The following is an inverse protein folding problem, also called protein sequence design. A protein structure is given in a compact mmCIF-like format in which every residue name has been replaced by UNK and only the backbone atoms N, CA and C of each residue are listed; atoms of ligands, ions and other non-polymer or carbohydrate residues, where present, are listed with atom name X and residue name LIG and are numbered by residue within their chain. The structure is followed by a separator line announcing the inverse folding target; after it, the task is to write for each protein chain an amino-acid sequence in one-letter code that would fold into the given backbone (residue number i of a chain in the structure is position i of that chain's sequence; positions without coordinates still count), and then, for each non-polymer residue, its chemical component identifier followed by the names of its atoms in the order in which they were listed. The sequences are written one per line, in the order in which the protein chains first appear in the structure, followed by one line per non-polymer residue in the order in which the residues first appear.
data_IF_855600430986
#
_entry.id   IF_855600430986
#
_cell.length_a   1.000
_cell.length_b   1.000
_cell.length_c   1.000
_cell.angle_alpha   90.00
_cell.angle_beta   90.00
_cell.angle_gamma   90.00
#
_symmetry.space_group_name_H-M   'P 1'
#
loop_
_entity.id
_entity.type
_entity.pdbx_description
1 polymer ?
#
# COMPACT_ATOMS: atom_id res chain seq x y z
N UNK A 1 10.07 5.16 -18.00
CA UNK A 1 9.18 6.06 -17.14
C UNK A 1 8.60 6.32 -15.85
N UNK A 2 9.42 6.71 -14.72
CA UNK A 2 9.71 6.15 -13.47
C UNK A 2 8.37 7.29 -13.50
N UNK A 3 6.88 6.74 -13.23
CA UNK A 3 5.94 8.07 -12.67
C UNK A 3 6.31 8.59 -10.72
N UNK A 4 7.03 9.55 -10.47
CA UNK A 4 7.02 9.77 -9.13
C UNK A 4 5.63 9.90 -8.84
N UNK A 5 4.85 9.54 -7.73
CA UNK A 5 3.92 10.34 -6.77
C UNK A 5 4.00 11.14 -6.34
N UNK A 6 2.74 12.13 -6.67
CA UNK A 6 3.28 13.50 -6.08
C UNK A 6 3.12 13.32 -4.18
N UNK A 7 3.37 12.29 -3.56
CA UNK A 7 3.04 12.41 -2.23
C UNK A 7 4.59 12.16 -1.58
N UNK A 8 5.41 12.00 -2.39
CA UNK A 8 6.59 12.13 -1.42
C UNK A 8 7.03 13.23 -1.20
N UNK A 9 7.37 14.32 -2.08
CA UNK A 9 7.75 15.60 -1.87
C UNK A 9 7.23 16.14 -0.71
N UNK A 10 5.93 15.74 -0.39
CA UNK A 10 5.36 16.56 0.17
C UNK A 10 5.72 16.31 1.91
N UNK A 11 5.69 14.27 1.96
CA UNK A 11 6.17 14.19 3.32
C UNK A 11 7.63 14.15 3.64
N UNK A 12 8.11 13.87 2.43
CA UNK A 12 10.12 15.21 2.77
C UNK A 12 10.25 16.05 3.34
N UNK A 13 8.75 17.28 2.14
CA UNK A 13 9.29 18.35 2.73
C UNK A 13 8.54 18.96 4.60
N UNK A 14 7.55 17.93 4.85
CA UNK A 14 7.16 18.47 5.96
C UNK A 14 8.02 17.85 6.54
N UNK A 15 8.99 16.70 6.78
CA UNK A 15 9.78 16.32 7.96
C UNK A 15 11.24 17.07 7.70
N UNK A 16 11.77 17.64 6.79
CA UNK A 16 12.27 18.56 6.35
C UNK A 16 11.97 19.65 6.95
N UNK A 17 11.01 20.80 6.66
CA UNK A 17 10.83 21.73 7.37
C UNK A 17 10.17 21.49 8.83
N UNK A 18 9.82 20.32 9.84
CA UNK A 18 9.81 19.71 11.32
C UNK A 18 11.36 20.32 11.33
N UNK A 19 12.22 19.34 10.71
CA UNK A 19 13.74 19.08 10.94
C UNK A 19 14.12 20.60 11.24
N UNK A 20 14.31 21.64 10.46
CA UNK A 20 14.43 23.19 9.84
C UNK A 20 13.58 23.72 11.07
N UNK A 21 12.24 23.85 11.30
CA UNK A 21 11.69 24.29 12.01
C UNK A 21 12.95 24.34 13.89
N UNK A 22 12.71 22.87 13.61
CA UNK A 22 13.72 22.78 15.49
C UNK A 22 14.95 22.88 15.74
N UNK A 23 15.73 23.02 14.26
CA UNK A 23 17.08 23.62 14.29
C UNK A 23 16.97 25.35 14.24
N UNK A 24 16.40 25.87 13.36
CA UNK A 24 16.41 27.09 13.44
C UNK A 24 15.78 27.67 14.83
N UNK A 25 15.07 27.48 15.65
CA UNK A 25 14.38 27.32 16.88
C UNK A 25 15.51 26.79 18.05
N UNK A 26 15.87 25.83 18.00
CA UNK A 26 16.60 25.10 18.60
C UNK A 26 18.36 26.09 18.88
N UNK A 27 18.57 26.75 17.55
CA UNK A 27 19.90 27.90 17.60
C UNK A 27 18.87 29.16 18.50
N UNK A 28 17.68 29.67 18.47
CA UNK A 28 17.11 30.63 18.82
C UNK A 28 17.11 30.38 20.70
N UNK A 29 17.13 29.69 21.03
CA UNK A 29 17.01 29.13 22.57
C UNK A 29 18.24 29.37 23.32
N UNK A 30 18.77 30.48 24.41
CA UNK A 30 19.94 30.18 25.49
C UNK A 30 20.42 29.24 26.28
N UNK A 31 18.78 28.58 26.11
CA UNK A 31 18.87 27.46 27.63
C UNK A 31 18.98 26.22 26.77
N UNK A 32 19.81 25.01 27.30
CA UNK A 32 19.86 23.53 27.29
C UNK A 32 18.16 22.77 27.46
N UNK A 33 17.92 22.15 27.10
CA UNK A 33 16.61 21.46 27.06
C UNK A 33 17.35 19.89 28.44
N UNK A 34 16.39 19.86 29.62
CA UNK A 34 17.03 18.81 30.49
C UNK A 34 16.00 18.12 30.76
N UNK A 35 16.42 16.88 30.03
CA UNK A 35 15.00 15.85 30.00
C UNK A 35 14.95 15.54 31.38
N UNK A 36 14.19 14.87 31.81
CA UNK A 36 13.84 14.21 32.94
C UNK A 36 14.09 12.56 33.10
N UNK A 37 14.34 12.48 34.29
CA UNK A 37 14.61 10.91 34.42
C UNK A 37 13.65 10.36 34.13
N UNK A 38 13.28 9.51 33.39
CA UNK A 38 12.21 8.64 33.00
C UNK A 38 12.27 6.88 32.59
N UNK A 39 11.66 5.81 33.35
CA UNK A 39 11.86 4.84 33.06
C UNK A 39 10.99 3.73 32.17
N UNK A 40 11.07 2.71 31.73
CA UNK A 40 9.96 2.28 30.72
C UNK A 40 8.55 1.87 30.93
N UNK A 41 8.16 1.90 32.66
CA UNK A 41 6.69 2.38 32.64
C UNK A 41 6.68 3.46 32.90
N UNK A 42 7.38 4.48 32.74
CA UNK A 42 6.77 6.14 32.79
C UNK A 42 6.46 6.12 31.18
N UNK A 43 7.04 5.75 30.30
CA UNK A 43 6.85 5.72 28.89
C UNK A 43 5.36 4.60 28.46
N UNK A 44 5.41 3.41 29.41
CA UNK A 44 4.11 2.47 28.85
C UNK A 44 3.15 3.74 29.43
N UNK A 45 2.94 4.17 30.29
CA UNK A 45 1.78 5.42 31.02
C UNK A 45 1.52 6.16 30.32
N UNK A 46 2.66 6.87 29.80
CA UNK A 46 2.60 7.91 28.80
C UNK A 46 1.79 8.00 27.23
N UNK A 47 2.47 6.55 26.88
CA UNK A 47 1.44 6.26 25.81
C UNK A 47 0.20 5.47 25.57
N UNK A 48 -0.39 4.97 26.87
CA UNK A 48 -1.19 4.40 26.88
C UNK A 48 -2.66 5.12 27.12
N UNK A 49 -2.87 6.44 27.11
CA UNK A 49 -3.74 7.53 26.96
C UNK A 49 -3.48 7.33 24.83
N UNK A 50 -3.14 7.79 24.67
CA UNK A 50 -2.67 8.42 23.07
C UNK A 50 -3.13 6.97 22.52
N UNK A 51 -2.68 5.74 23.19
CA UNK A 51 -3.13 4.28 22.57
C UNK A 51 -4.13 4.30 22.23
N UNK A 52 -4.79 4.24 23.58
CA UNK A 52 -6.56 3.99 23.81
C UNK A 52 -6.94 5.24 22.46
N UNK A 53 -6.72 6.05 22.83
CA UNK A 53 -7.49 7.47 21.56
C UNK A 53 -7.27 6.41 19.98
N UNK A 54 -5.46 6.29 19.75
CA UNK A 54 -5.38 5.90 18.28
C UNK A 54 -6.14 4.19 18.22
N UNK A 55 -6.09 3.43 18.97
CA UNK A 55 -7.25 2.30 18.84
C UNK A 55 -8.27 2.68 18.27
N UNK A 56 -9.11 3.84 19.31
CA UNK A 56 -10.38 4.22 18.78
C UNK A 56 -11.06 4.94 17.46
N UNK A 57 -9.62 5.84 17.14
CA UNK A 57 -9.81 6.36 15.75
C UNK A 57 -9.68 4.87 14.67
N UNK A 58 -8.82 4.42 14.89
CA UNK A 58 -8.65 3.26 13.90
C UNK A 58 -10.06 2.25 13.56
N UNK A 59 -10.45 2.15 14.49
CA UNK A 59 -11.83 1.66 14.96
C UNK A 59 -12.88 2.31 14.19
N UNK A 60 -13.26 3.52 14.33
CA UNK A 60 -13.96 4.37 14.49
C UNK A 60 -14.21 4.99 12.98
N UNK A 61 -12.89 4.92 12.17
CA UNK A 61 -12.37 5.81 11.05
C UNK A 61 -12.48 4.47 10.08
N UNK A 62 -12.03 2.94 10.14
CA UNK A 62 -12.71 2.36 9.32
C UNK A 62 -14.75 1.77 8.91
N UNK A 63 -15.02 2.25 10.18
CA UNK A 63 -16.05 1.53 10.12
C UNK A 63 -16.79 3.47 9.73
N UNK A 64 -16.61 4.10 9.53
CA UNK A 64 -16.88 5.67 8.82
C UNK A 64 -16.54 5.64 7.32
N UNK A 65 -15.59 4.94 7.25
CA UNK A 65 -15.12 4.89 5.57
C UNK A 65 -15.73 3.49 4.80
N UNK A 66 -15.87 2.55 5.45
CA UNK A 66 -16.44 1.27 4.82
C UNK A 66 -18.16 1.81 4.52
N UNK A 67 -19.08 2.61 5.46
CA UNK A 67 -20.19 3.09 5.67
C UNK A 67 -20.03 4.09 4.05
N UNK A 68 -18.98 4.91 4.03
CA UNK A 68 -19.05 6.26 3.18
C UNK A 68 -18.99 5.49 2.03
N UNK A 69 -17.51 4.58 1.85
CA UNK A 69 -16.96 4.41 0.54
C UNK A 69 -17.20 2.54 0.05
N UNK A 70 -17.75 2.35 1.04
CA UNK A 70 -18.18 0.67 0.73
C UNK A 70 -19.08 0.48 -0.26
N UNK A 71 -19.84 1.28 -1.03
CA UNK A 71 -20.78 1.02 -2.03
C UNK A 71 -20.34 1.14 -2.92
N UNK A 72 -19.25 2.16 -3.36
CA UNK A 72 -18.81 2.33 -4.63
C UNK A 72 -17.22 1.38 -4.60
N UNK A 73 -17.10 1.05 -3.55
CA UNK A 73 -15.99 0.10 -3.43
C UNK A 73 -16.20 -1.58 -4.10
N UNK A 74 -17.38 -2.17 -3.36
CA UNK A 74 -17.93 -3.19 -3.73
C UNK A 74 -18.34 -3.34 -4.96
N UNK A 75 -18.93 -2.14 -5.52
CA UNK A 75 -19.46 -2.17 -6.95
C UNK A 75 -18.30 -2.39 -7.92
N UNK A 76 -17.10 -1.92 -7.97
CA UNK A 76 -15.91 -2.18 -8.52
C UNK A 76 -15.31 -3.48 -8.12
N UNK A 77 -15.29 -4.22 -7.30
CA UNK A 77 -14.75 -5.47 -6.65
C UNK A 77 -15.80 -6.66 -7.51
N UNK A 78 -17.04 -5.79 -7.51
CA UNK A 78 -17.97 -7.11 -8.23
C UNK A 78 -17.37 -6.96 -9.78
N UNK A 79 -17.66 -5.98 -10.58
CA UNK A 79 -17.55 -5.57 -11.67
C UNK A 79 -15.94 -6.19 -12.03
N UNK A 80 -14.87 -6.06 -11.48
CA UNK A 80 -13.78 -6.78 -11.71
C UNK A 80 -13.91 -8.32 -11.73
N UNK A 81 -14.28 -8.69 -10.65
CA UNK A 81 -14.67 -10.32 -10.21
C UNK A 81 -15.69 -11.00 -11.38
N UNK A 82 -16.82 -10.43 -12.13
CA UNK A 82 -17.04 -10.53 -12.98
C UNK A 82 -16.68 -10.98 -14.63
N UNK A 83 -15.80 -9.73 -14.72
CA UNK A 83 -15.32 -9.89 -16.17
C UNK A 83 -13.65 -10.77 -15.93
N UNK A 84 -13.01 -11.11 -14.50
CA UNK A 84 -12.13 -12.02 -14.55
C UNK A 84 -13.28 -13.56 -14.21
N UNK A 85 -14.33 -13.89 -13.85
CA UNK A 85 -14.62 -14.86 -14.12
C UNK A 85 -15.37 -15.43 -16.16
N UNK A 86 -15.54 -14.15 -16.28
CA UNK A 86 -15.84 -14.11 -17.85
C UNK A 86 -14.64 -14.46 -18.79
N UNK A 87 -13.41 -13.76 -18.21
CA UNK A 87 -12.21 -13.94 -19.24
C UNK A 87 -11.26 -15.63 -19.08
N UNK A 88 -11.96 -15.73 -17.72
CA UNK A 88 -11.52 -17.27 -17.46
C UNK A 88 -12.29 -18.58 -17.92
N UNK A 89 -13.52 -18.16 -18.47
CA UNK A 89 -14.86 -18.88 -19.07
C UNK A 89 -14.07 -19.07 -20.69
N UNK A 90 -14.36 -17.91 -20.93
CA UNK A 90 -13.67 -17.64 -22.58
C UNK A 90 -12.38 -18.46 -22.86
N UNK A 91 -11.09 -18.09 -21.76
CA UNK A 91 -10.12 -19.11 -21.78
C UNK A 91 -10.21 -20.64 -21.80
N UNK A 92 -11.03 -20.79 -20.89
CA UNK A 92 -10.95 -22.21 -21.01
C UNK A 92 -11.95 -22.59 -22.61
N UNK A 93 -12.94 -21.73 -22.66
CA UNK A 93 -13.67 -22.47 -24.19
C UNK A 93 -12.86 -22.59 -25.31
N UNK A 94 -11.59 -21.20 -25.93
CA UNK A 94 -10.48 -21.40 -26.79
C UNK A 94 -9.43 -22.58 -26.03
N UNK A 95 -9.30 -22.82 -24.99
CA UNK A 95 -8.64 -24.32 -25.14
C UNK A 95 -8.93 -25.79 -25.21
N UNK A 96 -10.52 -25.54 -25.13
CA UNK A 96 -11.30 -26.72 -25.31
C UNK A 96 -11.66 -26.83 -26.33
N UNK A 97 -11.96 -25.97 -27.69
CA UNK A 97 -11.97 -25.82 -28.91
C UNK A 97 -10.51 -26.59 -29.61
N UNK A 98 -9.49 -25.44 -29.14
CA UNK A 98 -7.97 -25.95 -30.02
C UNK A 98 -7.56 -27.65 -29.27
N UNK A 99 -8.17 -28.33 -28.30
CA UNK A 99 -7.30 -29.31 -28.04
C UNK A 99 -8.62 -30.19 -29.31
N UNK A 100 -9.97 -30.28 -29.23
CA UNK A 100 -10.72 -31.18 -30.07
C UNK A 100 -10.52 -30.63 -31.49
N UNK A 101 -10.47 -29.32 -32.18
CA UNK A 101 -10.17 -29.10 -33.51
C UNK A 101 -8.50 -29.89 -33.71
N UNK A 102 -7.63 -30.24 -32.57
CA UNK A 102 -6.31 -30.89 -33.10
C UNK A 102 -6.50 -32.37 -32.87
N UNK A 103 -7.12 -32.86 -32.27
CA UNK A 103 -7.47 -34.21 -32.73
C UNK A 103 -8.70 -34.80 -33.72
N UNK A 104 -9.59 -33.49 -34.21
CA UNK A 104 -9.89 -33.71 -35.66
C UNK A 104 -9.09 -33.47 -36.89
N UNK A 105 -7.95 -33.06 -36.42
CA UNK A 105 -6.80 -32.96 -38.01
C UNK A 105 -6.06 -34.25 -37.77
N UNK A 106 -5.72 -34.69 -36.46
CA UNK A 106 -4.87 -36.25 -36.26
C UNK A 106 -5.83 -37.07 -37.26
N UNK A 107 -7.39 -36.97 -37.11
CA UNK A 107 -8.03 -38.05 -37.67
C UNK A 107 -8.40 -38.15 -39.48
N UNK A 108 -7.71 -36.90 -39.54
CA UNK A 108 -8.23 -36.58 -41.09
C UNK A 108 -6.83 -36.82 -42.03
N UNK A 109 -5.83 -36.84 -41.13
CA UNK A 109 -4.61 -37.30 -41.86
C UNK A 109 -4.78 -38.44 -41.70
N UNK A 110 -5.41 -39.27 -40.88
CA UNK A 110 -5.58 -41.03 -41.59
C UNK A 110 -6.25 -41.47 -42.78
N UNK A 111 -7.23 -40.07 -43.18
CA UNK A 111 -8.38 -40.91 -44.29
C UNK A 111 -8.01 -40.49 -45.12
N UNK A 112 -7.56 -39.45 -45.80
CA UNK A 112 -6.78 -39.26 -47.08
C UNK A 112 -6.34 -40.01 -47.78
N UNK A 113 -6.85 -40.41 -49.01
CA UNK A 113 -6.87 -41.40 -50.21
C UNK A 113 -6.14 -40.92 -50.95
N UNK A 114 -5.28 -41.52 -51.82
CA UNK A 114 -4.27 -41.29 -53.03
C UNK A 114 -3.83 -39.95 -53.57
N UNK A 115 -2.77 -39.39 -53.81
CA UNK A 115 -2.74 -38.05 -54.23
C UNK A 115 -3.06 -37.78 -55.71
N UNK A 116 -3.95 -36.58 -56.36
CA UNK A 116 -3.99 -36.17 -57.27
C UNK A 116 -2.82 -36.05 -58.35
N UNK A 117 -2.80 -36.51 -59.27
CA UNK A 117 -1.85 -37.05 -60.32
C UNK A 117 -0.95 -35.61 -60.44
N UNK A 118 0.38 -35.30 -59.85
CA UNK A 118 1.12 -34.10 -60.02
C UNK A 118 2.00 -33.44 -58.96
N UNK A 119 1.55 -33.91 -57.65
CA UNK A 119 1.89 -33.46 -56.51
C UNK A 119 2.64 -34.35 -55.85
N UNK A 120 3.61 -34.31 -54.67
CA UNK A 120 4.41 -35.41 -54.24
C UNK A 120 3.84 -35.69 -52.69
N UNK A 121 3.62 -36.41 -52.01
CA UNK A 121 2.79 -36.57 -51.15
C UNK A 121 3.44 -35.52 -49.50
N UNK A 122 4.62 -35.26 -49.95
CA UNK A 122 4.94 -34.34 -48.83
C UNK A 122 4.55 -32.68 -48.86
N UNK A 123 4.54 -32.22 -50.32
CA UNK A 123 4.17 -31.34 -50.45
C UNK A 123 2.71 -31.01 -50.34
N UNK A 124 1.69 -32.39 -50.73
CA UNK A 124 0.17 -32.32 -50.13
C UNK A 124 0.07 -31.89 -48.54
N UNK A 125 0.70 -32.62 -48.08
CA UNK A 125 1.21 -32.76 -46.48
C UNK A 125 1.70 -31.49 -46.06
N UNK A 126 2.50 -30.62 -46.78
CA UNK A 126 3.31 -29.46 -45.96
C UNK A 126 1.43 -28.01 -46.29
N UNK A 127 1.13 -28.29 -47.28
CA UNK A 127 0.39 -27.64 -48.19
C UNK A 127 -0.99 -27.54 -47.28
N UNK A 128 -1.87 -28.62 -46.97
CA UNK A 128 -2.62 -29.12 -45.91
C UNK A 128 -2.40 -28.48 -44.49
N UNK A 129 -1.81 -28.80 -44.41
CA UNK A 129 -0.83 -28.41 -42.70
C UNK A 129 -0.70 -26.70 -42.49
N UNK A 130 0.11 -26.02 -43.57
CA UNK A 130 0.06 -24.50 -43.96
C UNK A 130 -1.30 -23.57 -44.35
N UNK A 131 -2.08 -24.63 -44.60
CA UNK A 131 -3.79 -23.20 -45.22
C UNK A 131 -4.48 -23.88 -43.76
N UNK A 132 -4.50 -25.61 -43.42
CA UNK A 132 -4.57 -25.72 -41.89
C UNK A 132 -5.16 -24.82 -40.25
N UNK A 133 -3.49 -24.14 -40.45
CA UNK A 133 -2.49 -23.39 -39.65
C UNK A 133 -3.24 -22.17 -39.93
N UNK A 134 -3.49 -21.50 -41.28
CA UNK A 134 -3.92 -20.41 -41.74
C UNK A 134 -5.45 -20.13 -41.83
N UNK A 135 -6.06 -21.18 -41.95
CA UNK A 135 -7.59 -20.82 -41.45
C UNK A 135 -7.81 -20.97 -39.89
N UNK A 136 -6.86 -21.80 -38.97
CA UNK A 136 -7.61 -21.66 -37.67
C UNK A 136 -6.80 -20.23 -36.81
N UNK A 137 -5.49 -19.56 -37.46
CA UNK A 137 -5.35 -18.19 -37.43
C UNK A 137 -6.27 -17.44 -37.31
N UNK A 138 -6.84 -17.63 -38.28
CA UNK A 138 -7.81 -16.47 -39.19
C UNK A 138 -9.38 -16.76 -38.32
N UNK A 139 -9.74 -17.78 -37.95
CA UNK A 139 -11.05 -18.29 -36.73
C UNK A 139 -10.80 -17.65 -35.41
N UNK A 140 -8.86 -17.86 -34.84
CA UNK A 140 -8.99 -17.69 -33.74
C UNK A 140 -8.92 -16.11 -33.41
N UNK A 141 -8.26 -15.66 -34.44
CA UNK A 141 -7.90 -13.88 -34.17
C UNK A 141 -9.12 -13.48 -34.02
N UNK A 142 -10.36 -12.87 -34.60
CA UNK A 142 -11.12 -12.32 -33.67
C UNK A 142 -11.32 -12.68 -32.44
N UNK A 143 -11.27 -14.25 -31.82
CA UNK A 143 -11.76 -14.60 -30.40
C UNK A 143 -10.32 -14.69 -29.53
N UNK A 144 -8.95 -13.95 -30.13
CA UNK A 144 -7.97 -13.49 -29.38
C UNK A 144 -7.77 -12.04 -29.04
N UNK A 145 -8.16 -11.08 -30.38
CA UNK A 145 -8.77 -9.81 -30.23
C UNK A 145 -9.71 -9.48 -29.18
N UNK A 146 -10.51 -10.08 -29.26
CA UNK A 146 -11.67 -9.78 -27.79
C UNK A 146 -11.20 -9.80 -26.77
N UNK A 147 -10.56 -11.03 -26.48
CA UNK A 147 -10.22 -11.80 -25.52
C UNK A 147 -8.86 -10.63 -24.57
N UNK A 148 -8.15 -10.43 -25.80
CA UNK A 148 -6.69 -9.11 -25.28
C UNK A 148 -7.26 -7.72 -24.89
N UNK A 149 -8.74 -7.35 -26.17
CA UNK A 149 -9.37 -5.95 -25.12
C UNK A 149 -9.99 -6.49 -23.96
N UNK A 150 -10.39 -7.41 -23.82
CA UNK A 150 -11.17 -8.06 -22.95
C UNK A 150 -10.13 -7.80 -20.90
N UNK A 151 -8.79 -8.06 -21.58
CA UNK A 151 -7.90 -8.27 -20.58
C UNK A 151 -7.82 -6.29 -20.27
N UNK A 152 -7.60 -5.84 -21.51
CA UNK A 152 -6.97 -4.40 -20.88
C UNK A 152 -8.30 -3.96 -20.52
N UNK A 153 -9.53 -4.22 -20.91
CA UNK A 153 -10.69 -3.27 -20.25
C UNK A 153 -10.47 -3.43 -18.32
N UNK A 154 -10.37 -5.35 -17.96
CA UNK A 154 -10.32 -5.48 -16.48
C UNK A 154 -9.32 -4.93 -16.19
N UNK A 155 -7.70 -4.42 -16.66
CA UNK A 155 -6.64 -4.37 -15.98
C UNK A 155 -6.70 -2.91 -16.10
N UNK A 156 -7.84 -2.08 -16.62
CA UNK A 156 -7.84 -0.99 -16.53
C UNK A 156 -9.14 -0.67 -15.16
N UNK A 157 -9.78 -1.63 -14.75
CA UNK A 157 -10.79 -1.33 -13.79
C UNK A 157 -10.43 -1.74 -12.31
N UNK A 158 -9.50 -2.54 -13.01
CA UNK A 158 -8.00 -2.87 -11.19
C UNK A 158 -7.28 -1.88 -10.95
N UNK A 159 -6.88 -1.38 -12.06
CA UNK A 159 -6.35 0.04 -11.74
C UNK A 159 -7.14 1.24 -11.20
N UNK A 160 -8.43 1.11 -11.21
CA UNK A 160 -9.33 1.97 -10.85
C UNK A 160 -9.59 1.61 -9.32
N UNK A 161 -9.53 0.33 -9.06
CA UNK A 161 -10.16 -0.10 -8.02
C UNK A 161 -8.77 -0.35 -7.15
N UNK A 162 -7.30 -0.35 -7.44
CA UNK A 162 -6.33 0.26 -6.80
C UNK A 162 -6.16 1.53 -6.04
N UNK A 163 -6.44 2.57 -7.21
CA UNK A 163 -6.74 3.54 -6.95
C UNK A 163 -7.45 4.45 -6.21
N UNK A 164 -8.71 3.75 -6.40
CA UNK A 164 -10.08 4.12 -5.29
C UNK A 164 -9.58 3.45 -3.58
N UNK A 165 -9.02 2.45 -3.46
CA UNK A 165 -8.69 1.97 -2.13
C UNK A 165 -7.23 2.55 -1.74
N UNK A 166 -6.72 3.41 -2.64
CA UNK A 166 -5.54 3.94 -2.15
C UNK A 166 -5.54 5.92 -1.54
N UNK A 167 -6.69 6.41 -2.56
CA UNK A 167 -7.47 7.32 -2.21
C UNK A 167 -8.01 7.26 -0.93
N UNK A 168 -8.78 5.89 -0.30
CA UNK A 168 -9.35 6.01 0.81
C UNK A 168 -8.54 5.99 1.91
N UNK A 169 -7.12 5.30 1.89
CA UNK A 169 -6.39 5.20 2.73
C UNK A 169 -5.95 6.19 3.14
N UNK A 170 -5.46 7.35 2.02
CA UNK A 170 -5.31 8.51 1.98
C UNK A 170 -6.30 9.47 2.99
N UNK A 171 -7.34 9.71 2.88
CA UNK A 171 -7.90 10.08 3.26
C UNK A 171 -8.41 9.53 4.60
N UNK A 172 -8.45 8.36 5.05
CA UNK A 172 -8.17 8.35 6.03
C UNK A 172 -7.17 8.47 7.31
N UNK A 173 -5.63 8.81 6.83
CA UNK A 173 -4.54 9.19 7.22
C UNK A 173 -4.89 10.09 7.58
N UNK A 174 -5.43 11.34 6.66
CA UNK A 174 -5.10 12.94 6.74
C UNK A 174 -6.45 13.12 7.98
N UNK A 175 -7.72 12.49 7.98
CA UNK A 175 -8.76 12.53 9.09
C UNK A 175 -8.13 12.04 10.43
N UNK A 176 -7.42 11.32 10.58
CA UNK A 176 -6.93 10.46 11.61
C UNK A 176 -5.65 11.74 12.18
N UNK A 177 -4.92 12.21 11.20
CA UNK A 177 -3.89 13.47 11.67
C UNK A 177 -4.59 14.41 11.81
N UNK A 178 -5.81 15.05 11.41
CA UNK A 178 -6.54 15.69 11.75
C UNK A 178 -6.53 16.21 13.24
N UNK A 179 -7.87 14.74 13.43
CA UNK A 179 -8.17 14.15 15.04
C UNK A 179 -7.11 14.31 15.59
N UNK A 180 -6.33 13.84 15.58
CA UNK A 180 -5.12 13.76 16.82
C UNK A 180 -4.39 15.03 16.93
N UNK A 181 -4.13 15.89 15.70
CA UNK A 181 -3.96 17.13 16.21
C UNK A 181 -4.47 18.43 17.24
N UNK A 182 -5.93 18.10 16.80
CA UNK A 182 -7.65 18.61 17.95
C UNK A 182 -7.16 18.06 19.01
N UNK A 183 -7.06 16.71 19.45
CA UNK A 183 -6.67 16.16 20.46
C UNK A 183 -5.57 16.67 21.05
N UNK A 184 -4.56 16.74 20.52
CA UNK A 184 -3.44 17.31 21.06
C UNK A 184 -3.38 18.80 21.71
N UNK A 185 -3.77 19.71 21.22
CA UNK A 185 -4.80 20.76 21.34
C UNK A 185 -5.09 21.06 22.49
N UNK A 186 -6.18 19.97 22.99
CA UNK A 186 -6.89 19.47 23.97
C UNK A 186 -5.74 19.12 25.61
N UNK A 187 -4.88 18.87 25.09
CA UNK A 187 -3.83 18.83 26.26
C UNK A 187 -3.24 17.02 26.10
N UNK A 188 -3.79 16.45 25.13
CA UNK A 188 -3.11 15.02 25.40
C UNK A 188 -1.72 15.56 24.70
N UNK A 189 -0.46 14.91 25.09
CA UNK A 189 0.90 15.38 24.60
C UNK A 189 1.42 14.36 25.00
N UNK A 190 2.69 13.72 23.97
CA UNK A 190 3.49 12.37 24.48
C UNK A 190 4.64 13.00 24.57
N UNK A 191 5.08 13.99 24.44
CA UNK A 191 6.45 14.91 24.83
C UNK A 191 6.83 15.35 26.02
N UNK A 192 5.33 16.59 25.66
CA UNK A 192 5.61 17.33 26.65
C UNK A 192 6.07 17.08 28.42
N UNK A 193 5.41 15.73 28.75
CA UNK A 193 5.38 15.53 29.85
C UNK A 193 6.78 15.03 30.31
N UNK A 194 8.41 14.51 29.33
CA UNK A 194 9.07 13.74 29.72
C UNK A 194 10.26 15.10 29.81
N UNK A 195 9.59 16.34 29.24
CA UNK A 195 10.61 17.57 29.09
C UNK A 195 10.37 18.31 30.63
N UNK A 196 11.87 18.90 30.60
CA UNK A 196 11.25 20.45 31.61
C UNK A 196 11.65 21.46 31.35
N UNK A 197 10.37 21.76 31.03
CA UNK A 197 10.27 22.97 30.45
C UNK A 197 10.99 24.59 31.56
N UNK A 198 11.56 25.32 30.83
CA UNK A 198 11.67 26.84 31.64
C UNK A 198 11.06 27.39 31.33
N UNK A 199 9.70 27.73 32.48
CA UNK A 199 9.01 28.85 31.84
C UNK A 199 9.43 30.42 31.50
N UNK A 200 10.30 30.62 32.06
CA UNK A 200 11.40 31.86 31.45
C UNK A 200 11.58 32.19 29.90
N UNK A 201 11.10 31.27 28.99
CA UNK A 201 11.25 31.86 27.86
C UNK A 201 9.93 30.91 26.87
N UNK A 202 9.07 32.33 26.82
CA UNK A 202 8.07 31.93 26.21
C UNK A 202 8.00 31.40 24.87
N UNK A 203 9.00 32.01 23.82
CA UNK A 203 8.89 31.42 22.37
C UNK A 203 9.44 29.64 22.59
N UNK A 204 10.51 29.35 23.23
CA UNK A 204 11.07 28.00 23.52
C UNK A 204 9.23 27.13 23.75
N UNK A 205 9.23 27.58 24.48
CA UNK A 205 7.56 26.95 24.71
C UNK A 205 6.93 26.96 23.61
N UNK A 206 5.82 27.59 23.24
CA UNK A 206 5.38 27.81 21.83
C UNK A 206 6.10 26.79 21.13
N UNK A 207 7.20 26.75 20.75
CA UNK A 207 8.27 25.79 19.75
C UNK A 207 7.74 24.23 20.13
N UNK A 208 7.95 24.07 21.10
CA UNK A 208 8.04 22.91 21.95
C UNK A 208 6.53 22.13 21.64
N UNK A 209 5.46 23.01 21.98
CA UNK A 209 4.36 22.89 21.80
C UNK A 209 3.65 23.00 20.59
N UNK A 210 4.50 23.13 19.59
CA UNK A 210 3.82 23.17 18.01
C UNK A 210 4.46 21.66 17.87
N UNK A 211 6.01 21.78 18.10
CA UNK A 211 6.03 20.60 17.93
C UNK A 211 5.57 18.91 18.27
N UNK A 212 5.17 18.91 19.56
CA UNK A 212 4.73 18.21 20.43
C UNK A 212 3.64 17.67 19.90
N UNK A 213 2.44 18.99 19.33
CA UNK A 213 0.79 18.67 18.67
C UNK A 213 1.33 17.95 17.23
N UNK A 214 2.71 18.53 16.48
CA UNK A 214 2.80 17.27 15.45
C UNK A 214 2.68 16.11 15.20
N UNK A 215 3.86 15.67 16.35
CA UNK A 215 4.21 14.61 16.24
C UNK A 215 3.51 13.70 16.89
N UNK A 216 2.96 14.38 18.47
CA UNK A 216 1.40 13.20 18.97
C UNK A 216 0.44 12.91 18.53
N UNK A 217 -0.04 13.91 17.16
CA UNK A 217 -0.77 14.15 16.32
C UNK A 217 -0.56 12.84 15.08
N UNK A 218 0.86 13.10 14.45
CA UNK A 218 1.23 12.22 13.85
C UNK A 218 1.40 10.41 14.49
N UNK A 219 2.11 10.10 15.73
CA UNK A 219 1.48 9.15 16.89
C UNK A 219 0.52 8.51 16.57
N UNK A 220 -0.78 9.57 16.66
CA UNK A 220 -2.45 9.01 17.15
C UNK A 220 -2.37 8.42 15.15
N UNK A 221 -2.10 9.06 14.22
CA UNK A 221 -2.41 8.88 13.21
C UNK A 221 -1.95 7.87 12.75
N UNK A 222 -0.58 7.25 13.26
CA UNK A 222 0.35 6.05 12.75
C UNK A 222 -0.56 4.88 13.12
N UNK A 223 -1.53 4.58 14.13
CA UNK A 223 -2.24 4.01 14.24
C UNK A 223 -1.74 3.09 15.69
N UNK A 224 -2.36 2.11 16.28
CA UNK A 224 -1.79 1.28 17.12
C UNK A 224 -0.51 0.37 16.51
N UNK A 225 0.11 0.86 15.64
CA UNK A 225 0.89 -0.14 14.55
C UNK A 225 2.49 1.21 14.92
N UNK A 226 1.91 2.37 15.18
CA UNK A 226 3.05 3.43 15.09
C UNK A 226 3.37 3.45 16.08
N UNK A 227 2.48 3.15 17.48
CA UNK A 227 2.81 3.22 19.21
C UNK A 227 3.36 1.88 19.15
N UNK A 228 3.16 0.77 19.03
CA UNK A 228 3.91 -0.07 18.73
C UNK A 228 5.45 -0.16 19.03
N UNK A 229 5.75 0.15 17.52
CA UNK A 229 6.86 0.39 16.39
C UNK A 229 7.52 1.33 17.42
N UNK A 230 7.20 2.43 18.15
CA UNK A 230 7.73 3.01 18.92
C UNK A 230 8.18 2.68 20.48
N UNK A 231 7.45 1.89 20.98
CA UNK A 231 7.95 1.19 21.87
C UNK A 231 9.26 0.20 21.67
N UNK A 232 8.90 -0.92 20.67
CA UNK A 232 10.15 -1.93 20.28
C UNK A 232 11.38 -0.89 20.27
N UNK A 233 11.16 0.34 19.42
CA UNK A 233 12.34 1.16 19.23
C UNK A 233 13.22 1.24 20.39
N UNK A 234 12.05 1.73 21.16
CA UNK A 234 12.86 2.39 22.92
C UNK A 234 13.19 1.31 23.43
N UNK A 235 12.41 -0.03 23.43
CA UNK A 235 13.22 -1.63 24.29
C UNK A 235 14.35 -1.89 23.48
N UNK A 236 14.87 -1.57 22.21
CA UNK A 236 15.70 -2.14 21.45
C UNK A 236 17.25 -1.33 22.20
N UNK A 237 16.94 0.11 21.79
CA UNK A 237 17.69 0.98 22.34
C UNK A 237 17.63 0.68 23.92
N UNK A 238 17.39 1.19 24.50
CA UNK A 238 17.32 0.64 26.70
C UNK A 238 18.29 -1.07 26.49
N UNK A 239 17.98 -2.00 25.79
CA UNK A 239 18.84 -3.19 25.37
C UNK A 239 19.71 -3.09 25.46
N UNK A 240 20.20 -2.36 23.94
CA UNK A 240 21.57 -2.12 23.88
C UNK A 240 22.33 -1.30 24.66
N UNK A 241 22.04 -0.44 25.33
CA UNK A 241 22.93 0.19 26.06
C UNK A 241 22.87 -0.26 27.40
N UNK A 242 21.95 -1.33 27.96
CA UNK A 242 22.41 -1.86 29.00
C UNK A 242 23.03 -3.01 28.90
N UNK A 243 23.58 -3.56 27.49
CA UNK A 243 24.57 -4.45 27.13
C UNK A 243 25.96 -3.66 26.71
N UNK A 244 25.68 -2.39 26.46
CA UNK A 244 26.77 -2.12 26.35
C UNK A 244 27.57 -1.52 27.75
N UNK A 245 26.71 -0.92 28.30
CA UNK A 245 27.47 -0.88 30.11
C UNK A 245 28.01 -1.94 30.58
N UNK A 246 27.25 -3.25 30.30
CA UNK A 246 27.52 -5.16 31.19
C UNK A 246 28.60 -5.11 30.70
N UNK A 247 29.10 -5.31 29.32
CA UNK A 247 30.31 -5.28 28.69
C UNK A 247 31.94 -4.36 29.07
N UNK A 248 31.51 -3.12 29.01
CA UNK A 248 32.14 -1.73 29.91
C UNK A 248 33.20 -2.27 31.23
N UNK A 249 31.82 -2.89 31.90
CA UNK A 249 32.29 -3.39 33.44
C UNK A 249 33.11 -4.69 33.58
N UNK A 250 33.56 -5.12 32.73
CA UNK A 250 33.44 -6.89 32.66
C UNK A 250 35.34 -6.61 31.54
N UNK A 251 36.12 -5.20 31.87
CA UNK A 251 36.90 -5.01 31.03
C UNK A 251 37.64 -4.42 31.92
#
# INVERSE_FOLDING_TARGET
MRKFSPEFPLFIFLVFLSFLVVTLLAWLSPQPFIIKTFGLNDIIQLLALPFFISLLLERSLEVFITTWRGAKAEKLDVAVQQQNILISEKRRFIEVQQKQRQSAALEFNQVSGLPPEGMSLEQQIIQNFAQNQEELLNTMKPHLDDLSTKINELNQKETERIAYKSDTRIIALWTSLLSGILISTIGIRSIEPLVIIDSSNPTQIIIFRCFDIFLTGGLIAGGSEGIHKLIQVFVNFMEATSKQIRNRNFS
#
